data_IF_746653475795
#
_entry.id   IF_746653475795
#
_cell.length_a   1.000
_cell.length_b   1.000
_cell.length_c   1.000
_cell.angle_alpha   90.00
_cell.angle_beta   90.00
_cell.angle_gamma   90.00
#
_symmetry.space_group_name_H-M   'P 1'
#
loop_
_entity.id
_entity.type
_entity.pdbx_description
1 polymer ?
#
# COMPACT_ATOMS: atom_id res chain seq x y z
N UNK A 1 -35.42 12.13 -39.95
CA UNK A 1 -35.03 12.95 -38.85
C UNK A 1 -36.00 11.87 -37.78
N UNK A 2 -35.01 11.54 -36.95
CA UNK A 2 -35.54 10.61 -35.79
C UNK A 2 -34.67 11.07 -34.52
N UNK A 3 -34.97 11.17 -33.64
CA UNK A 3 -34.46 11.45 -32.38
C UNK A 3 -34.68 10.83 -31.56
N UNK A 4 -33.09 9.94 -31.36
CA UNK A 4 -33.63 8.88 -30.32
C UNK A 4 -33.66 9.71 -28.97
N UNK A 5 -34.23 9.86 -28.02
CA UNK A 5 -34.25 10.05 -26.25
C UNK A 5 -33.32 9.52 -25.52
N UNK A 6 -32.35 10.81 -25.35
CA UNK A 6 -31.20 10.07 -24.28
C UNK A 6 -32.52 9.82 -23.30
N UNK A 7 -32.12 8.22 -22.75
CA UNK A 7 -31.92 7.85 -21.50
C UNK A 7 -31.44 8.72 -20.06
N UNK A 8 -32.35 8.73 -19.45
CA UNK A 8 -31.85 9.64 -17.78
C UNK A 8 -30.41 9.64 -17.40
N UNK A 9 -29.54 10.45 -17.94
CA UNK A 9 -28.40 10.23 -17.94
C UNK A 9 -28.10 9.72 -15.92
N UNK A 10 -27.84 8.63 -15.56
CA UNK A 10 -27.56 8.33 -14.28
C UNK A 10 -26.48 9.22 -13.74
N UNK A 11 -26.60 10.27 -13.05
CA UNK A 11 -26.25 11.22 -12.29
C UNK A 11 -25.17 10.13 -11.23
N UNK A 12 -23.58 10.61 -11.26
CA UNK A 12 -22.98 9.59 -10.39
C UNK A 12 -23.20 10.27 -8.76
N UNK A 13 -23.92 9.51 -8.08
CA UNK A 13 -24.59 9.64 -6.53
C UNK A 13 -23.06 9.84 -5.35
N UNK A 14 -21.81 10.62 -5.82
CA UNK A 14 -21.02 10.56 -5.55
C UNK A 14 -21.11 10.40 -3.53
N UNK A 15 -22.13 10.97 -3.51
CA UNK A 15 -22.53 11.19 -1.75
C UNK A 15 -22.57 9.02 -1.09
N UNK A 16 -23.15 8.13 -2.14
CA UNK A 16 -23.57 7.40 -1.50
C UNK A 16 -21.88 6.37 -2.02
N UNK A 17 -21.22 6.70 -2.43
CA UNK A 17 -20.13 6.51 -2.61
C UNK A 17 -18.74 6.67 -1.64
N UNK A 18 -18.82 7.78 -1.14
CA UNK A 18 -17.92 8.31 -0.08
C UNK A 18 -18.47 7.57 1.23
N UNK A 19 -20.34 7.49 1.58
CA UNK A 19 -20.65 7.09 2.70
C UNK A 19 -20.13 5.44 2.80
N UNK A 20 -20.32 4.71 1.57
CA UNK A 20 -19.73 3.25 1.49
C UNK A 20 -18.09 3.29 1.67
N UNK A 21 -17.52 4.18 1.31
CA UNK A 21 -15.74 4.69 1.98
C UNK A 21 -15.82 4.77 3.66
N UNK A 22 -16.75 4.95 4.34
CA UNK A 22 -16.84 5.13 5.20
C UNK A 22 -16.50 4.31 6.67
N UNK A 23 -17.15 2.76 6.21
CA UNK A 23 -16.84 1.86 7.05
C UNK A 23 -15.61 1.02 6.70
N UNK A 24 -15.67 0.80 5.32
CA UNK A 24 -14.69 0.20 4.66
C UNK A 24 -13.30 1.12 4.75
N UNK A 25 -12.92 2.16 4.49
CA UNK A 25 -12.31 2.92 4.68
C UNK A 25 -11.89 3.11 5.79
N UNK A 26 -12.59 3.45 7.41
CA UNK A 26 -12.13 3.69 8.65
C UNK A 26 -11.58 2.14 8.86
N UNK A 27 -12.03 1.40 8.87
CA UNK A 27 -11.18 -0.51 8.88
C UNK A 27 -9.78 -0.18 8.58
N UNK A 28 -10.28 0.02 6.84
CA UNK A 28 -8.21 -0.02 6.68
C UNK A 28 -7.51 1.17 7.36
N UNK A 29 -7.98 2.43 7.16
CA UNK A 29 -7.58 3.23 8.15
C UNK A 29 -6.95 2.79 9.66
N UNK A 30 -7.33 2.41 10.02
CA UNK A 30 -7.36 1.86 11.33
C UNK A 30 -6.68 0.55 11.59
N UNK A 31 -6.69 -0.34 10.55
CA UNK A 31 -5.81 -1.74 9.94
C UNK A 31 -4.22 -0.72 9.45
N UNK A 32 -4.27 0.19 8.82
CA UNK A 32 -2.67 1.08 8.93
C UNK A 32 -2.68 1.14 10.13
N UNK A 33 -3.02 1.84 10.73
CA UNK A 33 -2.62 2.83 11.65
C UNK A 33 -2.38 1.75 12.88
N UNK A 34 -3.00 0.89 13.43
CA UNK A 34 -2.70 -0.59 14.24
C UNK A 34 -1.46 -1.33 13.48
N UNK A 35 -1.40 -1.35 12.51
CA UNK A 35 -0.23 -1.80 12.06
C UNK A 35 1.68 -1.04 12.04
N UNK A 36 1.32 0.00 11.56
CA UNK A 36 2.58 1.18 11.43
C UNK A 36 2.96 1.20 12.76
N UNK A 37 1.72 1.62 13.67
CA UNK A 37 1.59 1.60 15.41
C UNK A 37 2.86 0.23 16.11
N UNK A 38 2.51 -1.01 15.44
CA UNK A 38 2.90 -2.10 16.12
C UNK A 38 3.94 -2.21 15.36
N UNK A 39 4.38 -2.04 14.46
CA UNK A 39 5.36 -2.12 13.54
C UNK A 39 6.65 -0.97 13.93
N UNK A 40 6.37 0.07 14.70
CA UNK A 40 7.30 1.16 15.14
C UNK A 40 7.83 0.45 16.58
N UNK A 41 6.59 0.36 17.52
CA UNK A 41 6.51 -0.36 19.01
C UNK A 41 7.40 -1.59 18.95
N UNK A 42 7.84 -2.51 18.14
CA UNK A 42 8.26 -3.81 18.07
C UNK A 42 9.35 -3.17 17.69
N UNK A 43 9.78 -2.19 16.53
CA UNK A 43 11.07 -2.11 16.20
C UNK A 43 11.71 -1.48 16.92
N UNK A 44 11.00 -0.26 18.40
CA UNK A 44 11.32 0.49 19.50
C UNK A 44 12.43 -0.19 20.06
N UNK A 45 12.74 -0.99 20.83
CA UNK A 45 13.65 -1.08 21.72
C UNK A 45 15.15 -2.03 21.29
N UNK A 46 15.44 -1.90 20.21
CA UNK A 46 15.88 -2.69 19.27
C UNK A 46 16.71 -1.73 18.08
N UNK A 47 15.92 -0.74 17.62
CA UNK A 47 16.40 0.51 16.95
C UNK A 47 16.69 2.00 17.31
N UNK A 48 15.73 1.94 18.43
CA UNK A 48 15.85 3.26 19.78
C UNK A 48 17.76 3.34 20.17
N UNK A 49 17.98 1.78 19.93
CA UNK A 49 19.68 1.94 20.78
C UNK A 49 20.57 2.50 19.87
N UNK A 50 19.89 2.24 18.40
CA UNK A 50 20.85 3.01 17.31
C UNK A 50 21.03 4.19 16.99
N UNK A 51 20.23 5.23 17.06
CA UNK A 51 19.38 5.91 17.16
C UNK A 51 18.65 6.83 16.30
N UNK A 52 17.74 5.54 15.84
CA UNK A 52 16.77 5.46 15.16
C UNK A 52 15.69 6.02 15.87
N UNK A 53 14.79 7.37 15.84
CA UNK A 53 13.70 7.74 16.10
C UNK A 53 12.56 7.47 15.62
N UNK A 54 11.66 6.49 16.80
CA UNK A 54 10.34 5.54 16.66
C UNK A 54 9.28 6.60 16.02
N UNK A 55 9.31 7.61 16.61
CA UNK A 55 8.13 7.99 16.10
C UNK A 55 7.98 9.36 14.79
N UNK A 56 9.52 9.66 14.52
CA UNK A 56 9.85 9.57 12.96
C UNK A 56 9.47 8.31 11.97
N UNK A 57 9.96 7.30 12.02
CA UNK A 57 9.53 6.28 11.46
C UNK A 57 7.95 5.59 11.49
N UNK A 58 7.63 6.31 12.74
CA UNK A 58 6.09 6.38 12.26
C UNK A 58 5.30 7.01 11.48
N UNK A 59 5.89 8.25 11.43
CA UNK A 59 5.16 9.65 10.53
C UNK A 59 5.25 8.96 9.16
N UNK A 60 6.52 8.46 9.10
CA UNK A 60 7.09 8.16 7.36
C UNK A 60 5.80 7.43 7.22
N UNK A 61 6.18 6.16 7.82
CA UNK A 61 5.02 4.93 7.56
C UNK A 61 3.66 5.35 7.47
N UNK A 62 2.78 6.44 8.34
CA UNK A 62 1.59 6.35 7.84
C UNK A 62 1.51 7.56 6.81
N UNK A 63 2.72 8.62 6.35
CA UNK A 63 2.01 9.31 5.27
C UNK A 63 2.53 8.17 3.95
N UNK A 64 3.33 7.31 4.22
CA UNK A 64 3.55 6.54 2.89
C UNK A 64 2.61 5.55 2.64
N UNK A 65 1.49 5.33 4.00
CA UNK A 65 0.92 4.28 3.72
C UNK A 65 -0.38 4.40 2.92
N UNK A 66 -0.82 5.68 2.68
CA UNK A 66 -1.77 6.23 2.17
C UNK A 66 -1.27 5.92 0.36
N UNK A 67 -0.77 6.56 -0.11
CA UNK A 67 -0.38 6.52 -1.60
C UNK A 67 -0.06 5.18 -1.69
N UNK A 68 1.05 4.38 -1.33
CA UNK A 68 1.11 2.64 -1.19
C UNK A 68 -0.01 2.28 -1.39
N UNK A 69 -1.26 1.95 -0.87
CA UNK A 69 -2.57 1.79 -1.10
C UNK A 69 -3.40 1.87 -2.50
N UNK A 70 -3.30 2.90 -2.29
CA UNK A 70 -4.06 3.57 -3.70
C UNK A 70 -3.26 3.19 -5.11
N UNK A 71 -1.73 2.90 -5.02
CA UNK A 71 -0.66 2.11 -6.11
C UNK A 71 -0.83 1.10 -5.88
N UNK A 72 -1.27 0.15 -5.30
CA UNK A 72 -1.58 -0.98 -4.77
C UNK A 72 -3.02 -1.40 -5.29
N UNK A 73 -3.88 -0.73 -5.11
CA UNK A 73 -4.90 -1.30 -5.47
C UNK A 73 -5.27 -0.96 -6.96
N UNK A 74 -4.90 0.41 -7.60
CA UNK A 74 -4.74 0.39 -9.40
C UNK A 74 -3.70 -0.39 -9.83
N UNK A 75 -3.04 -0.53 -9.03
CA UNK A 75 -2.02 -1.43 -10.21
C UNK A 75 -2.80 -3.05 -10.04
N UNK A 76 -3.55 -3.43 -9.24
CA UNK A 76 -3.90 -4.92 -9.37
C UNK A 76 -5.21 -4.82 -10.33
N UNK A 77 -5.71 -3.14 -9.94
CA UNK A 77 -7.18 -3.10 -11.15
C UNK A 77 -6.37 -2.58 -12.73
N UNK A 78 -5.47 -2.83 -13.00
CA UNK A 78 -4.68 -2.71 -14.17
C UNK A 78 -4.64 -4.10 -14.27
N UNK A 79 -4.12 -4.85 -13.51
CA UNK A 79 -3.10 -6.11 -14.40
C UNK A 79 -4.48 -6.98 -14.64
N UNK A 80 -5.84 -6.78 -13.58
CA UNK A 80 -6.82 -7.79 -13.84
C UNK A 80 -7.37 -7.48 -15.07
N UNK A 81 -7.26 -6.43 -15.71
CA UNK A 81 -8.30 -6.31 -17.00
C UNK A 81 -6.92 -7.35 -18.21
N UNK A 82 -7.40 -7.55 -18.96
CA UNK A 82 -6.97 -8.51 -19.93
C UNK A 82 -6.67 -7.85 -21.43
N UNK A 83 -7.12 -6.71 -21.62
CA UNK A 83 -7.46 -5.87 -22.56
C UNK A 83 -6.34 -4.27 -22.39
N UNK A 84 -5.53 -4.68 -21.31
CA UNK A 84 -4.78 -3.75 -20.92
C UNK A 84 -3.41 -3.98 -21.01
N UNK A 85 -1.82 -3.52 -21.86
CA UNK A 85 -0.66 -4.27 -21.43
C UNK A 85 0.09 -3.95 -19.78
N UNK A 86 0.19 -4.99 -19.47
CA UNK A 86 1.04 -4.85 -17.88
C UNK A 86 2.17 -3.12 -17.79
N UNK A 87 2.79 -2.88 -18.56
CA UNK A 87 3.44 -1.97 -18.77
C UNK A 87 3.00 -0.83 -18.35
N UNK A 88 1.38 -0.71 -18.65
CA UNK A 88 0.62 0.61 -17.75
C UNK A 88 0.58 0.38 -16.17
N UNK A 89 0.82 -0.79 -15.88
CA UNK A 89 0.47 -0.85 -14.06
C UNK A 89 2.10 -0.11 -13.65
N UNK A 90 3.20 -0.39 -15.05
CA UNK A 90 4.36 -0.20 -14.35
C UNK A 90 4.44 1.00 -13.32
N UNK A 91 4.41 2.04 -13.80
CA UNK A 91 4.18 2.89 -12.85
C UNK A 91 4.07 3.18 -11.57
N UNK A 92 2.77 2.59 -11.10
CA UNK A 92 1.98 2.08 -9.80
C UNK A 92 2.82 1.35 -9.28
N UNK A 93 3.11 0.27 -10.32
CA UNK A 93 4.39 -1.09 -9.29
C UNK A 93 5.37 -0.11 -9.03
N UNK A 94 6.13 1.06 -9.42
CA UNK A 94 6.83 1.66 -8.94
C UNK A 94 7.18 2.37 -7.53
N UNK A 95 5.60 3.00 -7.80
CA UNK A 95 4.92 3.58 -6.41
C UNK A 95 4.98 3.24 -5.65
N UNK A 96 4.44 2.04 -5.22
CA UNK A 96 4.14 0.67 -4.77
C UNK A 96 5.84 0.77 -4.02
N UNK A 97 6.29 -0.09 -4.70
CA UNK A 97 8.00 -0.07 -4.44
C UNK A 97 8.68 1.24 -3.67
N UNK A 98 8.28 2.07 -4.54
CA UNK A 98 9.18 3.49 -3.49
C UNK A 98 8.56 3.89 -1.65
N UNK A 99 6.99 3.45 -2.09
CA UNK A 99 6.46 4.17 -0.37
C UNK A 99 6.54 3.00 0.17
N UNK A 100 6.38 1.54 -0.38
CA UNK A 100 7.26 0.67 0.80
C UNK A 100 8.86 0.85 1.21
N UNK A 101 9.49 1.20 0.46
CA UNK A 101 11.06 1.12 0.77
C UNK A 101 10.75 2.51 2.06
N UNK A 102 10.63 3.59 1.80
CA UNK A 102 10.85 4.68 2.55
C UNK A 102 10.72 4.99 3.75
N UNK A 103 9.59 4.40 4.46
CA UNK A 103 10.04 4.08 6.22
C UNK A 103 11.40 2.84 6.61
N UNK A 104 11.80 2.12 5.64
CA UNK A 104 13.08 1.59 6.19
C UNK A 104 14.15 2.07 5.36
N UNK A 105 14.34 3.13 4.43
CA UNK A 105 15.34 3.94 4.13
C UNK A 105 15.83 4.90 4.95
N UNK A 106 14.67 5.14 5.88
CA UNK A 106 15.03 6.23 7.45
C UNK A 106 15.42 5.08 8.18
N UNK A 107 15.48 4.23 8.21
CA UNK A 107 16.17 3.20 9.68
C UNK A 107 17.45 3.47 8.70
N UNK A 108 18.05 3.04 7.90
CA UNK A 108 19.58 3.21 7.15
C UNK A 108 20.28 4.48 7.44
N UNK A 109 19.34 5.23 7.15
CA UNK A 109 19.90 6.92 6.92
C UNK A 109 19.88 7.11 8.25
N UNK A 110 18.95 7.22 9.26
CA UNK A 110 19.29 7.59 10.83
C UNK A 110 20.08 6.81 11.91
N UNK A 111 20.60 5.43 11.30
CA UNK A 111 21.56 4.80 12.18
C UNK A 111 22.56 4.86 11.69
N UNK A 112 23.51 5.55 13.07
CA UNK A 112 24.64 5.93 12.73
C UNK A 112 25.47 5.15 12.59
N UNK A 113 25.57 3.80 13.45
CA UNK A 113 26.29 2.35 12.70
C UNK A 113 25.20 1.15 13.83
N UNK A 114 24.46 0.96 12.58
CA UNK A 114 23.94 -0.45 13.25
C UNK A 114 24.39 -1.61 12.98
N UNK A 115 24.91 -2.70 13.92
CA UNK A 115 25.44 -3.80 13.57
C UNK A 115 24.90 -4.71 12.80
N UNK A 116 25.41 -5.55 12.08
CA UNK A 116 25.11 -6.37 10.93
C UNK A 116 23.86 -6.90 11.23
N UNK A 117 23.76 -7.80 12.73
CA UNK A 117 22.54 -8.41 13.08
C UNK A 117 21.26 -7.88 13.07
N UNK A 118 21.08 -6.03 13.33
CA UNK A 118 20.35 -5.62 13.27
C UNK A 118 19.68 -5.25 11.24
N UNK A 119 20.78 -5.08 10.96
CA UNK A 119 20.60 -4.81 9.65
C UNK A 119 20.17 -6.34 9.10
N UNK A 120 20.50 -7.29 9.42
CA UNK A 120 19.81 -8.72 8.90
C UNK A 120 18.66 -8.35 9.32
N UNK A 121 18.33 -8.44 10.28
CA UNK A 121 16.78 -7.99 11.00
C UNK A 121 15.86 -7.30 10.29
N UNK A 122 16.11 -6.36 10.00
CA UNK A 122 15.71 -5.21 9.28
C UNK A 122 15.51 -5.77 7.98
N UNK A 123 16.30 -6.38 7.37
CA UNK A 123 16.16 -6.77 5.48
C UNK A 123 15.81 -8.20 5.96
N UNK A 124 15.17 -8.92 6.47
CA UNK A 124 14.66 -10.13 6.92
C UNK A 124 13.39 -9.65 6.64
N UNK A 125 12.82 -8.24 7.36
CA UNK A 125 11.61 -7.87 7.59
C UNK A 125 11.14 -7.74 6.49
N UNK A 126 11.97 -6.79 5.42
CA UNK A 126 11.24 -6.04 4.47
C UNK A 126 11.08 -7.50 3.15
N UNK A 127 11.98 -8.17 3.22
CA UNK A 127 11.73 -9.67 2.42
C UNK A 127 9.96 -10.30 2.95
N UNK A 128 10.28 -10.46 4.13
CA UNK A 128 8.87 -11.30 4.69
C UNK A 128 7.45 -10.60 4.35
N UNK A 129 7.51 -9.17 4.27
CA UNK A 129 6.29 -8.14 4.61
C UNK A 129 6.65 -8.06 2.73
N UNK A 130 7.22 -7.26 1.93
CA UNK A 130 7.36 -7.80 0.87
C UNK A 130 7.13 -8.47 -0.27
N UNK A 131 7.21 -9.92 0.42
CA UNK A 131 6.49 -11.00 0.00
C UNK A 131 5.23 -11.16 -0.29
N UNK A 132 5.19 -10.94 1.13
CA UNK A 132 3.61 -11.09 1.29
C UNK A 132 2.41 -10.00 0.78
N UNK A 133 2.91 -8.91 0.96
CA UNK A 133 2.36 -7.71 -0.19
C UNK A 133 2.37 -8.45 -1.58
N UNK A 134 3.30 -8.69 -1.63
CA UNK A 134 3.51 -9.40 -3.46
C UNK A 134 2.46 -10.38 -3.63
N UNK A 135 2.68 -11.46 -2.75
CA UNK A 135 1.59 -12.88 -2.38
C UNK A 135 0.28 -12.21 -2.81
N UNK A 136 -0.26 -10.97 -1.87
CA UNK A 136 -1.80 -10.26 -2.06
C UNK A 136 -2.23 -10.07 -3.06
N UNK A 137 -0.98 -9.21 -3.40
CA UNK A 137 -1.50 -8.59 -5.05
C UNK A 137 -1.99 -9.31 -6.16
N UNK A 138 -0.62 -10.83 -6.15
CA UNK A 138 -1.00 -11.81 -7.14
C UNK A 138 -2.11 -12.61 -7.03
N UNK A 139 -2.18 -13.01 -5.69
CA UNK A 139 -3.78 -13.79 -5.45
C UNK A 139 -4.92 -12.71 -5.82
N UNK A 140 -5.40 -11.31 -5.60
CA UNK A 140 -6.23 -10.78 -5.52
C UNK A 140 -5.94 -10.31 -7.59
N UNK A 141 -5.32 -10.38 -8.26
CA UNK A 141 -4.90 -10.09 -9.83
C UNK A 141 -5.28 -11.57 -10.52
N UNK A 142 -4.86 -12.85 -10.03
CA UNK A 142 -5.54 -14.09 -10.02
C UNK A 142 -6.97 -14.27 -10.07
N UNK A 143 -7.89 -14.21 -8.52
CA UNK A 143 -9.08 -13.98 -8.12
C UNK A 143 -10.14 -12.85 -9.14
N UNK A 144 -9.65 -11.88 -9.65
CA UNK A 144 -10.59 -10.60 -10.22
C UNK A 144 -10.56 -11.23 -11.70
N UNK A 145 -8.92 -11.91 -12.29
CA UNK A 145 -9.56 -12.71 -13.48
C UNK A 145 -10.56 -13.66 -13.60
N UNK A 146 -10.58 -14.53 -12.65
CA UNK A 146 -11.43 -15.87 -12.70
C UNK A 146 -12.60 -15.16 -12.71
N UNK A 147 -13.20 -13.95 -12.03
CA UNK A 147 -14.67 -13.78 -11.71
C UNK A 147 -15.07 -12.79 -13.36
N UNK A 148 -14.65 -12.49 -14.14
CA UNK A 148 -14.46 -11.58 -15.19
C UNK A 148 -14.62 -12.73 -16.33
N UNK A 149 -14.16 -14.14 -16.48
CA UNK A 149 -14.80 -15.41 -17.62
C UNK A 149 -16.22 -16.06 -16.97
#
# INVERSE_FOLDING_TARGET
MTSLAEGPRRRPNWTNDVRQLGVFGRSWAVGIFLFSAARALLAWPTLGQFGVDPWVFLAIDLITAVPYGVAQAVTVKILCRDDRPARDAAGWGIIVVVMFLAPYSYIFAASGSMPAAATIGVAIWMVVFGAFALWRMVRQVRSGRAESH
#
